data_IF_993901864298
#
_entry.id   IF_993901864298
#
_cell.length_a   1.000
_cell.length_b   1.000
_cell.length_c   1.000
_cell.angle_alpha   90.00
_cell.angle_beta   90.00
_cell.angle_gamma   90.00
#
_symmetry.space_group_name_H-M   'P 1'
#
loop_
_entity.id
_entity.type
_entity.pdbx_description
1 polymer ?
#
# COMPACT_ATOMS: atom_id res chain seq x y z
N UNK A 1 42.19 -19.04 -54.45
CA UNK A 1 41.36 -20.84 -54.04
C UNK A 1 41.89 -20.64 -52.65
N UNK A 2 39.97 -20.57 -51.97
CA UNK A 2 39.77 -20.93 -51.04
C UNK A 2 40.27 -22.98 -50.60
N UNK A 3 40.94 -23.01 -49.98
CA UNK A 3 41.19 -24.20 -49.97
C UNK A 3 40.29 -24.77 -49.16
N UNK A 4 40.21 -26.37 -49.51
CA UNK A 4 38.94 -26.96 -49.78
C UNK A 4 38.40 -27.52 -48.06
N UNK A 5 39.56 -28.22 -47.83
CA UNK A 5 39.72 -28.45 -45.95
C UNK A 5 39.25 -27.10 -45.18
N UNK A 6 39.31 -25.15 -46.04
CA UNK A 6 39.21 -24.36 -45.07
C UNK A 6 37.57 -23.87 -45.49
N UNK A 7 36.67 -24.30 -46.27
CA UNK A 7 35.44 -24.91 -46.61
C UNK A 7 34.53 -25.43 -45.77
N UNK A 8 35.54 -26.95 -45.46
CA UNK A 8 34.91 -27.72 -44.80
C UNK A 8 34.70 -27.48 -43.43
N UNK A 9 35.72 -26.55 -42.64
CA UNK A 9 36.28 -26.07 -41.87
C UNK A 9 35.25 -24.75 -41.26
N UNK A 10 34.66 -23.48 -42.28
CA UNK A 10 33.83 -22.61 -42.24
C UNK A 10 32.58 -23.15 -42.26
N UNK A 11 31.97 -24.59 -43.07
CA UNK A 11 31.01 -25.29 -42.91
C UNK A 11 30.42 -25.35 -41.42
N UNK A 12 31.23 -26.81 -40.75
CA UNK A 12 31.57 -26.80 -39.74
C UNK A 12 31.18 -26.03 -38.64
N UNK A 13 31.71 -24.70 -38.31
CA UNK A 13 31.69 -23.63 -37.65
C UNK A 13 30.02 -23.25 -37.76
N UNK A 14 29.63 -22.54 -39.05
CA UNK A 14 28.11 -22.17 -39.01
C UNK A 14 27.31 -23.43 -38.84
N UNK A 15 27.38 -25.54 -38.83
CA UNK A 15 26.74 -25.93 -38.62
C UNK A 15 26.68 -26.09 -37.17
N UNK A 16 27.54 -25.46 -36.24
CA UNK A 16 27.65 -25.72 -34.88
C UNK A 16 26.94 -24.37 -34.57
N UNK A 17 27.13 -22.93 -34.89
CA UNK A 17 26.42 -21.96 -34.17
C UNK A 17 24.72 -22.28 -34.27
N UNK A 18 24.26 -22.63 -35.50
CA UNK A 18 23.17 -23.23 -35.75
C UNK A 18 22.47 -24.10 -34.56
N UNK A 19 23.19 -25.11 -34.11
CA UNK A 19 22.83 -25.76 -33.00
C UNK A 19 22.57 -25.34 -31.98
N UNK A 20 23.88 -24.39 -31.48
CA UNK A 20 23.90 -23.23 -30.56
C UNK A 20 22.45 -22.41 -30.20
N UNK A 21 22.22 -22.10 -31.65
CA UNK A 21 20.92 -21.68 -31.76
C UNK A 21 19.86 -21.95 -31.44
N UNK A 22 19.55 -23.27 -31.85
CA UNK A 22 18.29 -24.52 -31.68
C UNK A 22 18.24 -24.77 -30.17
N UNK A 23 19.18 -24.92 -29.50
CA UNK A 23 19.51 -25.39 -27.98
C UNK A 23 18.74 -23.64 -27.26
N UNK A 24 19.14 -22.77 -27.73
CA UNK A 24 18.80 -21.79 -26.87
C UNK A 24 17.27 -21.20 -27.24
N UNK A 25 16.77 -21.57 -28.71
CA UNK A 25 15.22 -21.46 -28.32
C UNK A 25 14.56 -22.32 -28.10
N UNK A 26 15.41 -23.96 -27.66
CA UNK A 26 14.57 -25.13 -27.01
C UNK A 26 14.68 -24.32 -25.44
N UNK A 27 15.83 -23.62 -24.62
CA UNK A 27 15.95 -23.55 -23.59
C UNK A 27 14.62 -21.91 -23.43
N UNK A 28 14.58 -21.65 -24.54
CA UNK A 28 13.36 -20.17 -24.25
C UNK A 28 12.05 -20.74 -24.03
N UNK A 29 12.11 -22.33 -24.94
CA UNK A 29 10.49 -22.38 -25.07
C UNK A 29 10.00 -23.50 -23.81
N UNK A 30 11.21 -24.17 -23.22
CA UNK A 30 11.03 -24.77 -22.41
C UNK A 30 11.33 -24.15 -20.89
N UNK A 31 11.52 -23.00 -20.70
CA UNK A 31 10.89 -22.11 -19.84
C UNK A 31 9.22 -22.83 -19.97
N UNK A 32 8.90 -23.04 -18.80
CA UNK A 32 7.95 -23.27 -18.47
C UNK A 32 7.41 -21.73 -18.58
N UNK A 33 6.29 -21.07 -18.67
CA UNK A 33 5.69 -20.21 -17.97
C UNK A 33 5.51 -20.69 -16.92
N UNK A 34 6.10 -20.54 -16.13
CA UNK A 34 5.56 -20.62 -14.59
C UNK A 34 4.07 -19.46 -15.02
N UNK A 35 3.74 -19.82 -14.96
CA UNK A 35 1.60 -19.26 -14.84
C UNK A 35 2.83 -18.98 -13.67
N UNK A 36 2.77 -17.28 -13.19
CA UNK A 36 2.22 -16.45 -12.73
C UNK A 36 0.60 -16.92 -13.07
N UNK A 37 0.01 -17.89 -12.49
CA UNK A 37 -1.00 -18.00 -11.59
C UNK A 37 -0.42 -17.12 -10.76
N UNK A 38 -1.58 -15.69 -10.65
CA UNK A 38 -2.27 -15.06 -9.97
C UNK A 38 -2.03 -16.06 -8.89
N UNK A 39 -1.42 -15.72 -7.63
CA UNK A 39 -1.99 -16.19 -6.38
C UNK A 39 -2.61 -15.29 -6.23
N UNK A 40 -3.96 -15.45 -6.74
CA UNK A 40 -4.85 -15.34 -5.91
C UNK A 40 -4.31 -15.87 -4.88
N UNK A 41 -3.62 -14.86 -3.89
CA UNK A 41 -3.93 -14.84 -2.80
C UNK A 41 -5.44 -15.86 -2.04
N UNK A 42 -5.42 -17.16 -1.75
CA UNK A 42 -5.96 -17.71 -1.18
C UNK A 42 -5.72 -16.84 0.47
N UNK A 43 -7.04 -15.18 0.04
CA UNK A 43 -7.38 -15.39 1.10
C UNK A 43 -7.96 -16.76 1.88
N UNK A 44 -7.21 -17.01 2.90
CA UNK A 44 -7.35 -18.29 3.67
C UNK A 44 -8.18 -17.88 4.57
N UNK A 45 -9.65 -17.41 4.13
CA UNK A 45 -10.40 -17.14 5.11
C UNK A 45 -10.77 -18.01 6.30
N UNK A 46 -9.46 -18.00 6.95
CA UNK A 46 -9.54 -18.16 8.46
C UNK A 46 -10.40 -17.28 8.61
N UNK A 47 -11.72 -17.48 9.03
CA UNK A 47 -12.55 -16.48 9.72
C UNK A 47 -11.95 -16.32 11.24
N UNK A 48 -10.82 -16.18 11.02
CA UNK A 48 -10.28 -15.18 12.46
C UNK A 48 -10.99 -13.96 12.69
N UNK A 49 -11.40 -14.15 13.28
CA UNK A 49 -12.22 -12.64 13.91
C UNK A 49 -10.67 -12.30 14.09
N UNK A 50 -10.54 -10.70 13.33
CA UNK A 50 -9.52 -9.88 13.62
C UNK A 50 -9.92 -8.78 14.87
N UNK A 51 -9.46 -8.33 15.81
CA UNK A 51 -10.03 -7.61 17.02
C UNK A 51 -9.91 -6.46 16.21
N UNK A 52 -10.36 -5.14 16.49
CA UNK A 52 -10.13 -3.90 16.33
C UNK A 52 -8.54 -3.67 17.21
N UNK A 53 -7.68 -2.19 16.55
CA UNK A 53 -6.71 -2.06 17.29
C UNK A 53 -7.58 -0.70 18.61
N UNK A 54 -6.93 -1.39 19.48
CA UNK A 54 -7.37 -0.77 21.01
C UNK A 54 -6.86 0.63 20.78
N UNK A 55 -8.10 1.71 20.80
CA UNK A 55 -7.80 3.16 21.42
C UNK A 55 -7.53 3.89 22.21
N UNK A 56 -6.90 2.97 23.51
CA UNK A 56 -6.26 3.22 24.89
C UNK A 56 -4.81 3.73 24.27
N UNK A 57 -4.13 2.39 23.52
CA UNK A 57 -2.88 2.21 23.32
C UNK A 57 -2.26 3.38 22.10
N UNK A 58 -3.15 3.95 21.52
CA UNK A 58 -3.20 4.83 20.72
C UNK A 58 -2.40 6.09 21.15
N UNK A 59 -0.84 6.78 21.19
CA UNK A 59 -0.34 7.53 21.43
C UNK A 59 0.13 8.61 20.37
N UNK A 60 -0.04 10.04 20.54
CA UNK A 60 -0.20 10.58 19.47
C UNK A 60 0.47 12.00 20.32
N UNK A 61 1.51 12.73 19.64
CA UNK A 61 2.09 14.31 19.54
C UNK A 61 1.28 15.07 21.10
N UNK A 62 1.98 15.49 22.24
CA UNK A 62 1.18 15.99 23.50
C UNK A 62 0.24 17.01 22.75
N UNK A 63 0.45 17.82 21.95
CA UNK A 63 0.00 19.42 21.47
C UNK A 63 -1.49 18.61 20.69
N UNK A 64 -1.32 17.42 20.19
CA UNK A 64 -2.52 17.18 19.08
C UNK A 64 -3.52 15.78 20.27
N UNK A 65 -2.61 15.55 21.33
CA UNK A 65 -3.99 14.88 22.39
C UNK A 65 -4.56 15.94 23.18
N UNK A 66 -4.08 17.17 23.34
CA UNK A 66 -4.47 17.88 24.24
C UNK A 66 -5.92 18.88 23.43
N UNK A 67 -6.27 18.51 22.10
CA UNK A 67 -7.05 19.32 21.32
C UNK A 67 -8.50 18.72 21.39
N UNK A 68 -9.61 19.42 21.60
CA UNK A 68 -10.99 19.05 21.65
C UNK A 68 -10.92 17.87 20.20
N UNK A 69 -12.17 17.50 20.18
CA UNK A 69 -12.65 16.61 19.26
C UNK A 69 -13.14 17.10 17.69
N UNK A 70 -13.57 18.77 18.15
CA UNK A 70 -14.36 19.44 17.02
C UNK A 70 -12.98 20.02 16.32
N UNK A 71 -11.77 20.41 16.98
CA UNK A 71 -10.57 20.72 16.66
C UNK A 71 -9.72 19.84 15.59
N UNK A 72 -10.01 18.50 15.98
CA UNK A 72 -9.12 17.04 15.27
C UNK A 72 -10.05 17.19 14.21
N UNK A 73 -11.45 17.35 14.55
CA UNK A 73 -12.75 17.12 13.21
C UNK A 73 -12.62 18.30 11.84
N UNK A 74 -12.31 19.17 12.86
CA UNK A 74 -11.76 20.49 11.83
C UNK A 74 -10.49 20.16 10.69
N UNK A 75 -9.72 19.38 11.49
CA UNK A 75 -8.26 19.35 10.97
C UNK A 75 -8.12 18.25 10.09
N UNK A 76 -8.84 16.92 10.30
CA UNK A 76 -8.75 15.93 9.81
C UNK A 76 -9.59 16.36 8.12
N UNK A 77 -10.97 17.42 8.38
CA UNK A 77 -11.54 18.04 7.09
C UNK A 77 -10.65 18.16 6.47
N UNK A 78 -9.57 19.16 6.66
CA UNK A 78 -8.71 19.82 6.15
C UNK A 78 -7.50 18.67 5.05
N UNK A 79 -7.70 17.69 6.23
CA UNK A 79 -6.41 16.84 5.95
C UNK A 79 -7.21 15.89 4.45
N UNK A 80 -8.57 15.32 4.43
CA UNK A 80 -9.25 15.06 3.77
C UNK A 80 -9.73 15.78 2.21
N UNK A 81 -9.49 16.98 2.81
CA UNK A 81 -9.94 17.88 1.31
C UNK A 81 -8.93 18.26 0.64
N UNK A 82 -7.41 17.96 1.03
CA UNK A 82 -6.25 17.49 0.66
C UNK A 82 -5.93 16.42 -0.41
N UNK A 83 -6.68 15.14 0.50
CA UNK A 83 -7.09 13.41 0.07
C UNK A 83 -7.68 13.59 -1.68
N UNK A 84 -8.55 14.27 -1.08
CA UNK A 84 -9.80 14.44 -2.86
C UNK A 84 -9.10 15.26 -3.76
N UNK A 85 -8.66 16.25 -3.57
CA UNK A 85 -7.39 16.89 -4.79
C UNK A 85 -6.89 15.90 -5.68
N UNK A 86 -6.33 14.55 -4.68
CA UNK A 86 -5.22 13.95 -5.45
C UNK A 86 -5.96 12.64 -5.95
N UNK A 87 -7.30 12.74 -6.17
CA UNK A 87 -8.08 11.42 -6.89
C UNK A 87 -6.95 9.90 -6.48
N UNK A 88 -6.96 9.55 -5.31
CA UNK A 88 -6.28 8.58 -5.21
C UNK A 88 -7.23 6.98 -5.98
N UNK A 89 -8.55 7.08 -5.93
CA UNK A 89 -9.17 6.22 -6.65
C UNK A 89 -8.80 5.68 -8.13
N UNK A 90 -8.42 6.71 -8.82
CA UNK A 90 -7.96 6.37 -10.38
C UNK A 90 -6.09 5.98 -10.07
N UNK A 91 -5.57 6.02 -9.68
CA UNK A 91 -4.03 5.49 -9.04
C UNK A 91 -3.95 3.85 -9.04
N UNK A 92 -2.83 3.52 -9.89
CA UNK A 92 -2.45 2.58 -10.09
C UNK A 92 -1.45 2.13 -8.52
N UNK A 93 -1.31 0.50 -8.53
CA UNK A 93 -0.65 0.12 -7.37
C UNK A 93 0.70 0.98 -6.56
N UNK A 94 1.14 1.04 -7.87
CA UNK A 94 2.87 1.90 -7.45
C UNK A 94 2.80 3.35 -7.25
N UNK A 95 1.77 4.23 -8.04
CA UNK A 95 1.03 5.26 -7.35
C UNK A 95 0.61 5.19 -5.95
N UNK A 96 -0.05 4.63 -5.56
CA UNK A 96 -0.43 4.45 -4.15
C UNK A 96 0.74 4.01 -3.06
N UNK A 97 1.43 3.36 -3.40
CA UNK A 97 2.62 2.94 -2.78
C UNK A 97 3.97 4.02 -2.55
N UNK A 98 2.96 5.20 -3.01
CA UNK A 98 3.90 6.41 -2.96
C UNK A 98 3.95 7.24 -1.55
N UNK A 99 5.15 7.47 -1.10
CA UNK A 99 5.30 8.28 0.18
C UNK A 99 4.90 9.98 0.44
N UNK A 100 3.54 9.88 0.24
CA UNK A 100 3.14 12.04 0.54
C UNK A 100 3.04 12.10 1.91
N UNK A 101 2.17 11.67 2.45
CA UNK A 101 1.49 12.21 3.79
C UNK A 101 2.74 11.70 5.08
N UNK A 102 2.40 13.12 5.75
CA UNK A 102 3.24 13.37 7.08
C UNK A 102 2.64 12.68 8.40
N UNK A 103 3.79 12.44 9.40
CA UNK A 103 3.08 11.38 10.27
C UNK A 103 2.20 12.53 11.30
N UNK A 104 2.57 13.61 10.85
CA UNK A 104 1.98 14.79 11.60
C UNK A 104 0.45 14.72 10.94
N UNK A 105 -0.04 14.68 10.18
CA UNK A 105 -1.39 14.20 9.57
C UNK A 105 -2.04 12.86 10.27
N UNK A 106 -1.36 11.73 10.27
CA UNK A 106 -1.36 10.94 10.76
C UNK A 106 -2.14 10.77 11.91
N UNK A 107 -1.15 11.82 12.41
CA UNK A 107 -1.66 11.73 14.23
C UNK A 107 -2.89 12.63 14.52
N UNK A 108 -3.70 12.98 13.61
CA UNK A 108 -5.09 13.86 13.52
C UNK A 108 -5.92 12.84 13.54
N UNK A 109 -5.69 11.40 12.22
CA UNK A 109 -6.54 10.71 12.06
C UNK A 109 -6.58 9.65 13.43
N UNK A 110 -5.61 9.14 13.74
CA UNK A 110 -5.55 8.34 14.99
C UNK A 110 -6.21 8.68 16.04
N UNK A 111 -6.09 10.14 16.02
CA UNK A 111 -6.57 11.33 17.04
C UNK A 111 -8.12 11.02 17.22
N UNK A 112 -8.52 11.08 16.08
CA UNK A 112 -9.98 11.70 15.66
C UNK A 112 -10.78 9.89 16.42
N UNK A 113 -10.44 8.49 15.55
CA UNK A 113 -10.62 7.27 16.09
C UNK A 113 -9.99 7.23 17.53
N UNK A 114 -9.49 7.66 18.40
CA UNK A 114 -8.82 7.49 19.33
C UNK A 114 -10.12 8.17 20.45
N UNK A 115 -10.36 9.82 19.99
CA UNK A 115 -12.02 10.29 20.57
C UNK A 115 -13.55 9.47 19.73
N UNK A 116 -13.27 8.58 19.23
CA UNK A 116 -14.65 7.78 18.84
C UNK A 116 -15.18 8.13 18.17
N UNK A 117 -14.96 9.11 17.45
CA UNK A 117 -15.63 9.90 16.16
C UNK A 117 -15.78 9.39 14.65
N UNK A 118 -17.08 9.52 14.46
CA UNK A 118 -16.76 9.03 12.93
C UNK A 118 -16.68 10.06 12.03
N UNK A 119 -15.81 9.83 10.90
CA UNK A 119 -15.88 10.70 9.57
C UNK A 119 -16.81 10.22 8.69
N UNK A 120 -17.59 10.70 8.44
CA UNK A 120 -18.66 10.31 7.29
C UNK A 120 -18.04 11.21 6.58
N UNK A 121 -18.01 10.02 5.23
CA UNK A 121 -17.90 10.61 4.05
C UNK A 121 -18.96 9.57 3.20
N UNK A 122 -20.33 10.33 2.24
CA UNK A 122 -20.54 9.89 1.53
C UNK A 122 -20.26 10.17 0.10
N UNK A 123 -20.94 8.73 -0.75
CA UNK A 123 -20.62 8.65 -1.88
C UNK A 123 -19.56 7.85 -1.77
N UNK A 124 -18.75 6.83 -1.07
CA UNK A 124 -17.30 6.55 -1.16
C UNK A 124 -16.67 6.08 -2.19
N UNK A 125 -18.00 5.23 -3.29
CA UNK A 125 -17.65 4.82 -4.61
C UNK A 125 -17.07 6.14 -5.57
N UNK A 126 -17.16 7.09 -5.24
CA UNK A 126 -16.84 8.00 -5.71
C UNK A 126 -14.90 8.96 -5.23
N UNK A 127 -14.76 8.17 -4.11
CA UNK A 127 -13.70 9.16 -3.00
C UNK A 127 -12.66 7.49 -3.26
N UNK A 128 -12.72 6.31 -2.88
CA UNK A 128 -12.06 5.33 -2.57
C UNK A 128 -11.64 4.48 -3.47
N UNK A 129 -10.42 4.25 -3.98
CA UNK A 129 -9.91 3.02 -4.98
C UNK A 129 -10.35 1.61 -4.34
N UNK A 130 -10.76 1.23 -5.99
CA UNK A 130 -11.48 -0.76 -5.94
C UNK A 130 -11.33 -1.47 -4.81
N UNK A 131 -9.98 -1.73 -4.65
CA UNK A 131 -9.19 -2.16 -3.33
C UNK A 131 -10.17 -2.53 -2.19
N UNK A 132 -10.33 -1.01 -1.49
CA UNK A 132 -11.12 -0.31 -0.79
C UNK A 132 -12.29 -0.87 -0.56
N UNK A 133 -13.43 -0.76 -1.30
CA UNK A 133 -14.59 -1.06 -1.52
C UNK A 133 -14.62 -2.22 -1.87
N UNK A 134 -13.68 -2.96 -2.28
CA UNK A 134 -14.03 -4.94 -2.20
C UNK A 134 -12.97 -5.46 -1.08
N UNK A 135 -12.66 -4.50 -0.14
CA UNK A 135 -12.02 -5.38 1.25
C UNK A 135 -13.56 -5.65 1.84
N UNK A 136 -13.08 -6.92 2.76
CA UNK A 136 -13.89 -7.56 3.81
C UNK A 136 -13.00 -6.73 4.99
N UNK A 137 -14.06 -6.69 6.06
CA UNK A 137 -14.30 -6.03 7.60
C UNK A 137 -12.94 -6.63 7.65
N UNK A 138 -12.40 -7.82 7.64
CA UNK A 138 -11.17 -8.37 8.15
C UNK A 138 -10.30 -7.83 7.69
N UNK A 139 -10.08 -7.96 6.19
CA UNK A 139 -9.14 -6.86 5.53
C UNK A 139 -8.82 -5.95 5.77
N UNK A 140 -10.10 -5.03 6.00
CA UNK A 140 -9.63 -3.43 6.81
C UNK A 140 -9.09 -3.39 8.31
N UNK A 141 -9.77 -4.37 9.02
CA UNK A 141 -9.29 -4.59 10.64
C UNK A 141 -7.53 -4.92 10.39
N UNK A 142 -7.18 -6.00 9.37
CA UNK A 142 -5.62 -6.48 9.23
C UNK A 142 -5.00 -5.32 8.60
N UNK A 143 -5.11 -4.45 7.44
CA UNK A 143 -4.33 -3.03 7.27
C UNK A 143 -4.28 -2.28 7.91
N UNK A 144 -5.69 -1.59 8.54
CA UNK A 144 -5.04 -0.61 10.03
C UNK A 144 -4.25 -0.91 10.72
N UNK A 145 -4.74 -2.52 11.40
CA UNK A 145 -3.62 -2.88 12.58
C UNK A 145 -2.41 -2.81 11.93
N UNK A 146 -1.57 -2.97 10.28
CA UNK A 146 -0.55 -2.71 10.33
C UNK A 146 -0.51 -1.13 10.45
N UNK A 147 -1.06 -0.44 9.95
CA UNK A 147 -0.85 0.84 9.89
C UNK A 147 -0.62 1.60 11.85
N UNK A 148 -1.38 1.13 12.65
CA UNK A 148 -0.88 1.29 13.46
C UNK A 148 0.05 0.45 14.34
N UNK A 149 0.45 -0.32 14.50
CA UNK A 149 1.87 -0.98 14.68
C UNK A 149 2.58 -0.65 13.86
N UNK A 150 2.97 0.02 12.70
CA UNK A 150 3.92 0.83 11.91
C UNK A 150 4.30 2.20 12.58
N UNK A 151 2.85 2.68 12.89
CA UNK A 151 2.74 3.88 14.07
C UNK A 151 3.80 4.20 14.68
N UNK A 152 3.49 2.74 15.84
CA UNK A 152 4.15 2.94 17.19
C UNK A 152 5.42 2.57 17.25
N UNK A 153 5.88 2.23 16.02
CA UNK A 153 7.24 1.03 15.58
C UNK A 153 8.56 2.25 15.44
N UNK A 154 7.77 3.82 14.22
CA UNK A 154 8.53 4.65 13.28
C UNK A 154 8.24 6.19 13.89
N UNK A 155 7.13 5.96 14.46
CA UNK A 155 6.69 7.73 14.43
C UNK A 155 6.79 7.94 15.99
N UNK A 156 7.76 9.14 16.20
CA UNK A 156 8.51 9.53 17.36
C UNK A 156 7.48 10.63 18.03
N UNK A 157 6.62 10.30 19.04
CA UNK A 157 5.28 11.50 19.33
C UNK A 157 5.92 12.00 20.30
N UNK A 158 7.40 12.60 20.92
CA UNK A 158 7.37 13.72 21.74
C UNK A 158 7.80 14.34 20.65
N UNK A 159 8.68 14.06 19.57
CA UNK A 159 9.22 15.03 18.37
C UNK A 159 8.28 16.19 17.97
N UNK A 160 9.56 17.22 17.54
CA UNK A 160 8.48 18.10 17.04
C UNK A 160 7.64 18.23 15.63
N UNK A 161 6.46 19.04 15.27
CA UNK A 161 5.65 19.38 14.13
C UNK A 161 6.26 18.98 13.30
N UNK A 162 7.72 19.77 12.96
CA UNK A 162 8.87 19.94 11.83
C UNK A 162 8.99 18.20 11.45
N UNK A 163 9.79 17.78 12.42
CA UNK A 163 10.02 16.45 12.40
C UNK A 163 9.24 15.32 11.57
N UNK A 164 8.26 15.76 12.56
CA UNK A 164 7.03 14.93 12.48
C UNK A 164 6.78 15.58 10.80
N UNK A 165 7.12 16.21 10.20
CA UNK A 165 6.71 16.40 8.94
C UNK A 165 7.68 16.07 7.65
N UNK A 166 8.79 15.20 8.21
CA UNK A 166 10.00 15.17 7.23
C UNK A 166 10.73 13.57 7.50
N UNK A 167 10.49 13.08 8.09
CA UNK A 167 10.94 11.93 8.54
C UNK A 167 10.48 10.46 8.25
N UNK A 168 9.12 9.97 8.95
CA UNK A 168 8.34 9.09 8.58
C UNK A 168 7.34 9.64 7.37
N UNK A 169 7.44 8.91 6.23
CA UNK A 169 6.50 9.21 5.58
C UNK A 169 5.24 8.36 5.05
N UNK A 170 4.09 8.36 5.09
CA UNK A 170 3.45 7.37 5.31
C UNK A 170 2.60 7.38 3.37
N UNK A 171 2.05 6.23 2.75
CA UNK A 171 1.69 5.91 1.24
C UNK A 171 0.71 6.56 1.35
N UNK A 172 0.34 6.89 -0.12
CA UNK A 172 -1.07 7.05 -0.80
C UNK A 172 -1.91 6.16 -0.11
N UNK A 173 -1.98 4.72 0.07
CA UNK A 173 -2.22 3.11 0.01
C UNK A 173 -2.54 3.86 1.79
N UNK A 174 -2.01 3.85 2.81
CA UNK A 174 -1.90 3.88 3.94
C UNK A 174 -2.98 4.96 4.53
N UNK A 175 -2.62 6.25 3.86
CA UNK A 175 -3.94 7.32 4.10
C UNK A 175 -5.22 6.87 4.31
N UNK A 176 -5.56 6.45 2.75
CA UNK A 176 -6.71 5.82 2.25
C UNK A 176 -7.26 4.91 3.11
N UNK A 177 -6.33 3.71 3.28
CA UNK A 177 -7.33 2.78 4.80
C UNK A 177 -7.67 3.96 5.99
N UNK A 178 -6.56 4.76 6.06
CA UNK A 178 -7.44 5.29 7.28
C UNK A 178 -9.13 6.26 6.79
N UNK A 179 -8.55 6.62 5.90
CA UNK A 179 -9.95 7.52 5.68
C UNK A 179 -10.88 6.74 5.23
N UNK A 180 -10.88 5.53 4.88
CA UNK A 180 -12.26 4.36 4.81
C UNK A 180 -12.57 3.75 6.01
N UNK A 181 -11.42 3.59 6.84
CA UNK A 181 -11.52 3.15 8.19
C UNK A 181 -12.19 3.94 8.71
N UNK A 182 -12.23 5.16 9.07
CA UNK A 182 -12.69 6.07 10.14
C UNK A 182 -14.30 6.41 9.34
N UNK A 183 -14.22 6.30 8.04
CA UNK A 183 -15.96 6.55 7.61
C UNK A 183 -16.43 5.06 7.66
N UNK A 184 -16.02 3.58 8.71
CA UNK A 184 -16.88 2.79 8.49
C UNK A 184 -16.66 1.69 9.94
N UNK A 185 -15.81 2.53 10.77
CA UNK A 185 -15.49 2.00 12.01
C UNK A 185 -16.57 1.10 12.76
N UNK A 186 -17.51 2.04 12.80
CA UNK A 186 -18.61 1.81 13.66
C UNK A 186 -19.46 0.40 13.11
N UNK A 187 -19.70 -0.16 12.22
CA UNK A 187 -19.87 -0.84 11.08
C UNK A 187 -19.02 -2.36 11.39
N UNK A 188 -17.65 -1.78 12.36
CA UNK A 188 -16.83 -3.19 12.45
C UNK A 188 -16.78 -3.75 13.53
#
# INVERSE_FOLDING_TARGET
MINENIIIIILGIVAAIIIILLLVIIMMLNKKESSKSSKRYATTSSSMYVKMPDTLKISVPSNIEKMSKREVLNITKKVFDSYKIFDYKKMNTFELDKKEWHSWQISFLLMLYKHEEEFFIPNQNEVFHFFLLNSSDNDIKSLVRGIFKKYENYVDITESKDFLCKNYIWSNKDISILFYFLANYKNY
#
